data_IF_598286621506
#
_entry.id   IF_598286621506
#
_cell.length_a   1.000
_cell.length_b   1.000
_cell.length_c   1.000
_cell.angle_alpha   90.00
_cell.angle_beta   90.00
_cell.angle_gamma   90.00
#
_symmetry.space_group_name_H-M   'P 1'
#
loop_
_entity.id
_entity.type
_entity.pdbx_description
1 polymer ?
#
# COMPACT_ATOMS: atom_id res chain seq x y z
N UNK A 1 8.87 -7.36 10.15
CA UNK A 1 8.86 -7.89 9.05
C UNK A 1 7.36 -9.02 9.08
N UNK A 2 7.31 -9.03 7.59
CA UNK A 2 6.27 -10.09 6.96
C UNK A 2 6.30 -11.22 7.30
N UNK A 3 5.57 -11.55 7.92
CA UNK A 3 5.54 -13.52 7.56
C UNK A 3 5.12 -13.88 9.14
N UNK A 4 6.08 -15.32 9.02
CA UNK A 4 5.98 -16.28 9.92
C UNK A 4 6.23 -15.76 11.08
N UNK A 5 6.83 -14.47 11.36
CA UNK A 5 7.57 -14.06 12.32
C UNK A 5 5.93 -14.15 13.03
N UNK A 6 5.71 -14.26 13.58
CA UNK A 6 4.86 -14.62 14.27
C UNK A 6 4.42 -13.41 14.39
N UNK A 7 3.42 -13.66 14.25
CA UNK A 7 1.91 -12.77 14.38
C UNK A 7 2.29 -12.44 15.93
N UNK A 8 2.72 -11.63 16.47
CA UNK A 8 2.90 -11.63 17.99
C UNK A 8 1.05 -11.46 18.51
N UNK A 9 0.41 -10.84 17.74
CA UNK A 9 -1.07 -10.76 18.28
C UNK A 9 -1.67 -11.94 16.64
N UNK A 10 -2.17 -12.36 17.60
CA UNK A 10 -2.66 -13.70 16.32
C UNK A 10 -3.96 -12.71 15.45
N UNK A 11 -4.40 -12.18 15.76
CA UNK A 11 -5.45 -11.53 14.67
C UNK A 11 -5.14 -10.68 14.20
N UNK A 12 -4.23 -9.46 14.32
CA UNK A 12 -3.85 -8.32 13.97
C UNK A 12 -2.42 -8.84 12.53
N UNK A 13 -1.98 -9.76 13.18
CA UNK A 13 -0.19 -10.14 11.92
C UNK A 13 -1.28 -10.66 11.25
N UNK A 14 -2.11 -11.59 11.58
CA UNK A 14 -2.17 -12.75 10.64
C UNK A 14 -2.94 -12.19 9.15
N UNK A 15 -3.33 -11.19 8.88
CA UNK A 15 -3.57 -10.34 7.76
C UNK A 15 -2.84 -9.23 7.55
N UNK A 16 -1.41 -9.30 7.72
CA UNK A 16 -1.07 -8.02 7.16
C UNK A 16 0.08 -8.46 6.58
N UNK A 17 -0.04 -8.51 5.23
CA UNK A 17 0.90 -9.05 4.57
C UNK A 17 1.98 -7.95 3.53
N UNK A 18 2.53 -8.02 4.41
CA UNK A 18 3.59 -6.64 3.92
C UNK A 18 4.44 -5.73 4.88
N UNK A 19 4.87 -4.79 4.74
CA UNK A 19 5.70 -4.14 5.56
C UNK A 19 5.84 -2.69 5.80
N UNK A 20 5.22 -2.53 6.87
CA UNK A 20 5.21 -0.96 7.23
C UNK A 20 6.49 -0.12 7.28
N UNK A 21 6.60 1.27 6.50
CA UNK A 21 7.40 1.49 6.43
C UNK A 21 7.26 3.13 6.85
N UNK A 22 7.12 4.04 8.37
CA UNK A 22 6.83 5.03 8.94
C UNK A 22 7.92 6.00 7.95
N UNK A 23 6.54 6.86 7.32
CA UNK A 23 6.99 8.29 6.57
C UNK A 23 5.83 9.00 6.93
N UNK A 24 6.89 10.41 6.20
CA UNK A 24 5.43 11.73 6.50
C UNK A 24 4.64 11.48 5.50
N UNK A 25 3.14 12.17 5.47
CA UNK A 25 2.59 12.43 4.28
C UNK A 25 3.58 13.54 3.36
N UNK A 26 3.61 12.83 1.89
CA UNK A 26 4.08 13.56 1.00
C UNK A 26 5.54 13.09 0.58
N UNK A 27 5.70 12.04 1.71
CA UNK A 27 7.02 11.69 0.61
C UNK A 27 6.90 11.03 -0.84
N UNK A 28 8.05 10.73 -1.43
CA UNK A 28 7.30 10.20 -2.58
C UNK A 28 7.73 8.69 -2.50
N UNK A 29 7.01 8.04 -3.48
CA UNK A 29 6.92 6.61 -3.34
C UNK A 29 8.00 6.45 -4.97
N UNK A 30 8.78 5.51 -5.25
CA UNK A 30 9.39 5.09 -6.17
C UNK A 30 9.09 3.86 -6.61
N UNK A 31 9.35 3.38 -7.84
CA UNK A 31 8.86 2.15 -8.56
C UNK A 31 10.31 1.23 -7.94
N UNK A 32 9.45 -0.40 -7.47
CA UNK A 32 10.90 -1.00 -6.93
C UNK A 32 11.31 -1.36 -8.28
N UNK A 33 10.99 -1.19 -9.12
CA UNK A 33 11.35 -1.92 -10.43
C UNK A 33 10.58 -1.46 -11.43
N UNK A 34 10.91 -2.17 -12.88
CA UNK A 34 10.33 -1.97 -14.11
C UNK A 34 9.23 -2.48 -14.22
N UNK A 35 7.96 -1.94 -14.42
CA UNK A 35 6.82 -2.53 -14.45
C UNK A 35 5.59 -1.85 -15.05
N UNK A 36 4.63 -2.23 -14.54
CA UNK A 36 3.01 -2.24 -15.17
C UNK A 36 2.28 -2.03 -14.26
N UNK A 37 1.66 -0.50 -13.83
CA UNK A 37 0.59 -0.42 -13.03
C UNK A 37 -0.50 -0.84 -13.27
N UNK A 38 -0.99 -1.59 -12.50
CA UNK A 38 -2.20 -2.55 -12.31
C UNK A 38 -3.27 -1.90 -11.90
N UNK A 39 -3.13 -1.09 -10.62
CA UNK A 39 -4.30 -0.84 -9.72
C UNK A 39 -3.95 0.67 -9.48
N UNK A 40 -4.94 1.44 -9.44
CA UNK A 40 -4.96 2.67 -8.71
C UNK A 40 -6.43 3.03 -8.05
N UNK A 41 -6.98 3.03 -6.79
CA UNK A 41 -7.76 3.17 -6.27
C UNK A 41 -8.07 3.22 -5.14
N UNK A 42 -9.02 3.33 -4.19
CA UNK A 42 -9.32 2.87 -2.84
C UNK A 42 -9.44 1.82 -2.51
N UNK A 43 -9.25 0.33 -1.78
CA UNK A 43 -9.33 -1.10 -1.73
C UNK A 43 -9.14 -1.32 -0.63
N UNK A 44 -10.31 -0.71 0.27
CA UNK A 44 -10.74 -1.68 1.62
C UNK A 44 -9.66 -1.30 2.69
N UNK A 45 -8.98 -2.11 3.60
CA UNK A 45 -7.80 -1.98 4.51
C UNK A 45 -6.65 -0.99 3.55
N UNK A 46 -6.19 -1.42 2.67
CA UNK A 46 -5.28 -0.77 2.30
C UNK A 46 -5.55 1.13 1.87
N UNK A 47 -6.33 1.37 1.78
CA UNK A 47 -6.83 2.71 1.29
C UNK A 47 -6.51 2.93 0.01
N UNK A 48 -6.36 4.26 -0.49
CA UNK A 48 -5.78 4.40 -1.31
C UNK A 48 -4.26 3.49 -1.63
N UNK A 49 -4.58 2.61 -3.16
CA UNK A 49 -3.69 1.93 -3.09
C UNK A 49 -3.15 2.34 -4.45
N UNK A 50 -1.59 1.98 -4.77
CA UNK A 50 -0.78 1.68 -6.17
C UNK A 50 -0.04 0.26 -6.28
N UNK A 51 -1.14 -0.81 -7.52
CA UNK A 51 -0.45 -1.69 -7.62
C UNK A 51 0.81 -1.94 -8.68
N UNK A 52 2.02 -2.15 -8.43
CA UNK A 52 2.90 -2.17 -9.42
C UNK A 52 3.25 -3.95 -9.95
N UNK A 53 2.96 -4.06 -11.14
CA UNK A 53 3.18 -5.62 -11.34
C UNK A 53 4.25 -6.03 -12.45
N UNK A 54 5.11 -7.09 -12.19
CA UNK A 54 6.45 -7.06 -13.29
C UNK A 54 6.37 -8.61 -13.01
N UNK A 55 6.80 -9.08 -13.82
CA UNK A 55 7.08 -10.71 -14.13
C UNK A 55 5.80 -11.31 -13.25
N UNK A 56 6.02 -12.31 -12.19
CA UNK A 56 4.93 -12.99 -11.51
C UNK A 56 5.16 -11.97 -10.44
N UNK A 57 5.22 -11.01 -9.84
CA UNK A 57 4.95 -10.27 -8.44
C UNK A 57 3.98 -9.25 -8.83
N UNK A 58 3.45 -8.62 -7.94
CA UNK A 58 2.80 -7.92 -7.11
C UNK A 58 2.81 -6.69 -6.05
N UNK A 59 3.12 -5.65 -6.31
CA UNK A 59 3.97 -4.89 -5.83
C UNK A 59 2.70 -3.77 -5.01
N UNK A 60 1.63 -3.84 -3.56
CA UNK A 60 1.19 -2.88 -3.36
C UNK A 60 1.46 -1.73 -2.53
N UNK A 61 1.63 -0.36 -2.95
CA UNK A 61 1.48 0.53 -2.09
C UNK A 61 0.52 1.10 -1.64
N UNK A 62 0.24 0.95 -0.26
CA UNK A 62 -0.97 1.18 0.44
C UNK A 62 -1.31 2.73 1.13
N UNK A 63 -2.10 3.33 1.95
CA UNK A 63 -2.09 4.25 2.23
C UNK A 63 -1.68 5.49 1.40
N UNK A 64 -1.71 5.48 -0.06
CA UNK A 64 -1.12 6.27 -0.77
C UNK A 64 -2.02 7.46 -0.70
N UNK A 65 -1.72 8.76 -1.44
CA UNK A 65 -2.09 10.15 -1.52
C UNK A 65 -3.08 10.05 -2.91
N UNK A 66 -4.46 10.25 -2.44
CA UNK A 66 -5.50 9.97 -3.86
C UNK A 66 -5.14 10.79 -4.80
N UNK A 67 -4.78 11.93 -4.79
CA UNK A 67 -4.13 12.37 -6.03
C UNK A 67 -3.15 12.04 -6.96
N UNK A 68 -3.26 10.81 -7.80
CA UNK A 68 -2.38 9.44 -8.77
C UNK A 68 -1.90 10.34 -9.17
N UNK A 69 -0.13 10.15 -9.69
CA UNK A 69 0.35 10.85 -10.71
C UNK A 69 0.59 9.87 -12.07
N UNK A 70 -0.13 8.37 -11.61
CA UNK A 70 0.14 7.19 -12.83
C UNK A 70 -1.34 6.67 -12.85
N UNK A 71 -1.65 6.05 -13.96
CA UNK A 71 -2.45 4.98 -14.19
C UNK A 71 -2.93 3.82 -14.27
N UNK A 72 -3.51 3.29 -14.38
CA UNK A 72 -3.38 1.68 -14.70
C UNK A 72 -2.73 1.45 -16.22
N UNK A 73 -2.63 1.19 -16.31
CA UNK A 73 -1.62 0.58 -17.69
C UNK A 73 -0.16 1.53 -17.94
N UNK A 74 0.00 2.27 -17.41
CA UNK A 74 1.40 3.23 -17.43
C UNK A 74 2.79 1.88 -16.87
N UNK A 75 3.65 1.78 -17.95
CA UNK A 75 4.39 1.06 -17.59
C UNK A 75 5.83 2.49 -16.73
N UNK A 76 6.26 1.97 -15.75
CA UNK A 76 7.38 3.08 -15.16
C UNK A 76 8.48 2.15 -15.40
N UNK A 77 9.82 2.95 -14.76
CA UNK A 77 11.03 2.62 -14.58
C UNK A 77 11.37 2.34 -13.26
N UNK A 78 12.21 1.27 -12.72
CA UNK A 78 13.06 1.53 -11.33
C UNK A 78 13.00 3.00 -10.61
N UNK A 79 12.92 3.41 -9.95
CA UNK A 79 13.40 4.75 -9.28
C UNK A 79 12.37 5.70 -9.62
N UNK A 80 11.34 5.60 -10.51
CA UNK A 80 10.54 6.52 -10.72
C UNK A 80 9.51 6.47 -9.85
N UNK A 81 8.92 8.45 -9.56
CA UNK A 81 8.50 8.49 -8.84
C UNK A 81 6.69 7.80 -9.29
N UNK A 82 6.17 7.38 -8.18
CA UNK A 82 4.93 6.72 -8.57
C UNK A 82 3.67 7.38 -7.85
N UNK A 83 3.82 8.05 -7.27
CA UNK A 83 3.26 8.89 -6.02
C UNK A 83 3.68 8.78 -4.52
N UNK A 84 3.08 9.10 -3.71
CA UNK A 84 3.20 9.71 -2.58
C UNK A 84 2.73 9.22 -1.36
N UNK A 85 2.91 9.10 -0.19
CA UNK A 85 2.60 8.73 1.09
C UNK A 85 1.46 9.66 1.25
N UNK A 86 0.63 9.19 1.45
CA UNK A 86 -0.99 9.46 1.74
C UNK A 86 -1.53 10.11 2.73
N UNK A 87 -2.29 11.18 2.61
CA UNK A 87 -3.38 11.30 4.29
C UNK A 87 -3.31 10.12 5.29
N UNK A 88 -3.99 10.53 6.71
CA UNK A 88 -4.04 10.06 7.43
C UNK A 88 -5.73 9.62 7.19
N UNK A 89 -6.33 10.80 6.82
CA UNK A 89 -7.60 11.28 7.01
C UNK A 89 -7.99 11.42 5.52
N UNK A 90 -9.48 10.74 4.60
CA UNK A 90 -9.52 10.92 3.74
C UNK A 90 -11.27 11.15 3.89
N UNK A 91 -11.90 11.83 2.82
CA UNK A 91 -13.44 12.63 2.85
C UNK A 91 -14.05 12.19 1.33
N UNK A 92 -15.31 11.35 1.75
CA UNK A 92 -16.31 11.47 0.20
C UNK A 92 -15.77 10.40 -0.45
N UNK A 93 -15.31 9.56 0.20
CA UNK A 93 -14.61 7.87 -0.47
C UNK A 93 -16.08 7.31 -0.07
N UNK A 94 -16.72 6.83 -1.09
CA UNK A 94 -18.14 6.04 -1.44
C UNK A 94 -17.54 4.63 -0.68
N UNK A 95 -18.47 4.40 0.62
CA UNK A 95 -18.19 2.92 1.10
C UNK A 95 -17.08 2.76 2.12
N UNK A 96 -16.45 4.00 2.54
CA UNK A 96 -15.01 3.78 3.17
C UNK A 96 -15.71 3.08 4.51
N UNK A 97 -15.42 1.98 5.00
CA UNK A 97 -15.96 1.78 6.23
C UNK A 97 -14.95 1.90 7.35
N UNK A 98 -13.40 2.99 7.11
CA UNK A 98 -12.63 2.84 8.12
C UNK A 98 -12.72 4.47 8.80
N UNK A 99 -12.31 4.58 9.59
CA UNK A 99 -12.65 5.69 10.76
C UNK A 99 -11.96 5.34 12.20
N UNK A 100 -11.03 6.54 12.57
CA UNK A 100 -10.24 6.39 13.90
C UNK A 100 -11.35 6.80 15.12
N UNK A 101 -11.04 6.56 16.09
CA UNK A 101 -11.53 6.57 17.51
C UNK A 101 -12.26 8.25 17.58
N UNK A 102 -11.90 8.95 16.97
CA UNK A 102 -13.01 10.18 17.13
C UNK A 102 -13.86 10.56 15.98
N UNK A 103 -13.84 9.12 14.74
CA UNK A 103 -14.94 9.06 13.99
C UNK A 103 -14.42 9.77 12.70
N UNK A 104 -13.73 9.95 12.88
CA UNK A 104 -12.72 10.92 11.76
C UNK A 104 -12.64 9.49 10.19
N UNK A 105 -12.93 9.61 9.07
CA UNK A 105 -13.08 8.32 8.16
C UNK A 105 -10.93 8.67 7.58
N UNK A 106 -10.66 6.84 7.74
CA UNK A 106 -8.90 6.83 7.66
C UNK A 106 -8.89 7.01 6.16
N UNK A 107 -7.46 6.57 5.93
CA UNK A 107 -7.12 5.86 4.31
C UNK A 107 -6.81 4.61 4.33
N UNK A 108 -8.10 4.08 4.65
CA UNK A 108 -7.80 2.52 5.30
C UNK A 108 -7.78 2.49 6.57
N UNK A 109 -7.13 0.97 6.91
CA UNK A 109 -7.10 0.32 8.47
C UNK A 109 -5.49 1.44 8.58
N UNK A 110 -5.67 2.68 8.73
CA UNK A 110 -4.11 3.19 9.24
C UNK A 110 -4.46 3.67 10.43
N UNK A 111 -3.29 3.96 11.50
CA UNK A 111 -3.32 4.86 12.11
C UNK A 111 -2.26 6.44 12.44
N UNK A 112 -1.97 6.53 11.02
CA UNK A 112 -1.12 7.67 11.24
C UNK A 112 -0.36 7.76 9.22
N UNK A 113 0.15 8.21 8.96
CA UNK A 113 0.97 8.39 7.86
C UNK A 113 2.27 7.21 7.82
N UNK A 114 2.16 5.93 7.22
CA UNK A 114 2.65 5.43 6.90
C UNK A 114 2.48 4.72 5.17
N UNK A 115 3.69 4.08 4.91
CA UNK A 115 3.80 2.93 3.49
C UNK A 115 3.12 1.80 4.23
N UNK A 116 2.07 1.29 3.43
CA UNK A 116 2.30 -0.27 4.12
C UNK A 116 2.68 -0.83 2.52
N UNK A 117 3.73 -1.73 2.25
CA UNK A 117 4.03 -2.13 0.75
C UNK A 117 3.91 -3.83 1.02
N UNK A 118 2.70 -4.14 0.15
CA UNK A 118 2.05 -5.97 0.40
C UNK A 118 3.32 -6.43 -0.90
N UNK A 119 3.17 -7.90 -1.04
CA UNK A 119 4.09 -8.18 -2.23
C UNK A 119 3.27 -9.51 -2.09
N UNK A 120 2.93 -9.83 -3.96
CA UNK A 120 2.50 -11.03 -4.08
C UNK A 120 3.20 -11.56 -4.86
N UNK A 121 3.90 -13.41 -5.17
CA UNK A 121 4.34 -13.93 -6.16
C UNK A 121 3.46 -14.58 -6.35
N UNK A 122 2.57 -14.63 -7.42
CA UNK A 122 1.95 -16.15 -8.50
C UNK A 122 0.49 -15.81 -7.34
N UNK A 123 -0.25 -14.84 -6.61
CA UNK A 123 -1.01 -14.41 -6.00
C UNK A 123 -0.64 -14.72 -4.89
N UNK A 124 -0.12 -15.30 -4.43
CA UNK A 124 0.51 -15.41 -2.50
C UNK A 124 1.25 -14.38 -1.94
N UNK A 125 0.94 -13.94 -1.03
CA UNK A 125 1.72 -12.56 -0.31
C UNK A 125 2.96 -13.42 0.24
N UNK A 126 4.51 -12.65 0.24
CA UNK A 126 5.15 -12.85 0.27
C UNK A 126 6.14 -11.97 1.15
N UNK A 127 6.99 -12.15 2.00
CA UNK A 127 7.62 -11.09 2.65
C UNK A 127 8.99 -10.60 1.66
N UNK A 128 8.55 -9.45 1.17
CA UNK A 128 9.62 -8.55 0.07
C UNK A 128 10.82 -8.52 0.81
N UNK A 129 11.12 -8.47 2.09
CA UNK A 129 12.58 -8.47 2.07
C UNK A 129 13.39 -9.55 1.99
N UNK A 130 12.37 -10.67 1.15
CA UNK A 130 13.43 -11.91 1.17
C UNK A 130 13.64 -11.91 -0.58
N UNK A 131 13.34 -10.56 -1.22
CA UNK A 131 13.84 -11.07 -2.48
C UNK A 131 14.53 -8.81 -2.77
N UNK A 132 15.00 -8.31 -1.94
CA UNK A 132 15.24 -7.06 -2.11
C UNK A 132 16.94 -6.55 -0.98
#
# INVERSE_FOLDING_TARGET
>A
PFGKRNAPTSGASSFHYGVDIPAPEGTKLIAINDGKITFCAFLGAGGYTITLSFDSFKVSYCHVDPNFIVSVGDFVKEGQVIGFVGPKYVYGVPGNRYFDSSGKPTNGATTGCHLHLGFRIDGEYKNPLDFF
#
